data_IF_616692078362
#
_entry.id   IF_616692078362
#
_cell.length_a   1.000
_cell.length_b   1.000
_cell.length_c   1.000
_cell.angle_alpha   90.00
_cell.angle_beta   90.00
_cell.angle_gamma   90.00
#
_symmetry.space_group_name_H-M   'P 1'
#
loop_
_entity.id
_entity.type
_entity.pdbx_description
1 polymer ?
#
# COMPACT_ATOMS: atom_id res chain seq x y z
N UNK A 1 -23.71 -23.56 -31.63
CA UNK A 1 -22.39 -23.41 -31.51
C UNK A 1 -22.05 -23.10 -29.73
N UNK A 2 -21.76 -24.14 -29.07
CA UNK A 2 -21.01 -23.79 -27.42
C UNK A 2 -19.83 -24.07 -27.65
N UNK A 3 -18.85 -23.03 -27.82
CA UNK A 3 -17.40 -23.10 -27.81
C UNK A 3 -17.18 -23.34 -26.13
N UNK A 4 -17.32 -24.39 -25.54
CA UNK A 4 -16.26 -25.05 -24.53
C UNK A 4 -15.17 -24.50 -24.68
N UNK A 5 -14.83 -22.95 -24.20
CA UNK A 5 -13.11 -22.11 -24.21
C UNK A 5 -12.74 -23.15 -22.72
N UNK A 6 -11.80 -23.41 -23.11
CA UNK A 6 -10.97 -24.45 -22.24
C UNK A 6 -10.66 -23.27 -21.06
N UNK A 7 -10.31 -23.27 -20.01
CA UNK A 7 -10.54 -22.56 -19.19
C UNK A 7 -8.86 -21.80 -19.99
N UNK A 8 -8.79 -20.27 -19.61
CA UNK A 8 -8.05 -19.97 -20.12
C UNK A 8 -6.85 -19.66 -18.95
N UNK A 9 -5.37 -20.12 -19.76
CA UNK A 9 -4.38 -20.99 -19.63
C UNK A 9 -3.81 -19.72 -17.99
N UNK A 10 -3.82 -20.12 -16.60
CA UNK A 10 -3.84 -19.14 -15.94
C UNK A 10 -2.87 -18.11 -16.27
N UNK A 11 -3.27 -16.72 -16.47
CA UNK A 11 -1.98 -15.55 -17.13
C UNK A 11 -1.26 -15.55 -15.50
N UNK A 12 -0.11 -15.70 -15.71
CA UNK A 12 1.16 -15.30 -14.62
C UNK A 12 2.17 -14.51 -15.50
N UNK A 13 2.19 -13.46 -14.33
CA UNK A 13 2.72 -12.45 -14.34
C UNK A 13 4.47 -12.37 -13.96
N UNK A 14 5.16 -12.12 -14.64
CA UNK A 14 6.57 -12.51 -13.71
C UNK A 14 7.05 -10.89 -12.75
N UNK A 15 7.61 -10.85 -12.92
CA UNK A 15 8.14 -9.60 -11.98
C UNK A 15 8.52 -8.40 -12.28
N UNK A 16 9.11 -8.27 -13.70
CA UNK A 16 9.07 -6.96 -14.58
C UNK A 16 7.78 -6.43 -14.79
N UNK A 17 7.01 -7.30 -14.96
CA UNK A 17 5.48 -7.49 -15.63
C UNK A 17 4.83 -6.80 -14.76
N UNK A 18 5.13 -7.78 -13.09
CA UNK A 18 4.49 -7.12 -12.08
C UNK A 18 4.22 -5.62 -11.79
N UNK A 19 5.89 -5.18 -12.02
CA UNK A 19 6.68 -3.65 -11.40
C UNK A 19 5.52 -2.86 -12.35
N UNK A 20 5.69 -3.26 -13.27
CA UNK A 20 4.71 -1.98 -14.49
C UNK A 20 2.93 -1.99 -14.09
N UNK A 21 2.76 -2.79 -13.84
CA UNK A 21 0.90 -2.89 -12.66
C UNK A 21 1.07 -2.30 -11.52
N UNK A 22 1.68 -2.90 -11.13
CA UNK A 22 1.91 -2.57 -9.24
C UNK A 22 3.31 -1.44 -8.87
N UNK A 23 3.17 0.08 -8.84
CA UNK A 23 4.39 0.24 -8.71
C UNK A 23 4.80 0.55 -7.19
N UNK A 24 4.90 -0.87 -6.93
CA UNK A 24 5.33 -1.19 -5.58
C UNK A 24 7.19 -1.43 -5.39
N UNK A 25 7.73 -1.59 -4.31
CA UNK A 25 9.04 -1.81 -4.22
C UNK A 25 9.03 -3.33 -4.10
N UNK A 26 10.09 -4.13 -4.69
CA UNK A 26 10.37 -5.62 -4.08
C UNK A 26 9.93 -5.70 -2.79
N UNK A 27 10.61 -4.75 -1.70
CA UNK A 27 10.54 -5.27 -0.30
C UNK A 27 9.26 -4.82 0.29
N UNK A 28 8.36 -3.85 -0.21
CA UNK A 28 7.47 -4.02 0.27
C UNK A 28 6.17 -4.86 -0.20
N UNK A 29 6.19 -5.58 -1.84
CA UNK A 29 5.24 -6.71 -2.06
C UNK A 29 5.83 -7.67 -0.68
N UNK A 30 7.05 -8.28 -0.76
CA UNK A 30 7.79 -9.08 0.54
C UNK A 30 6.91 -8.87 1.80
N UNK A 31 7.30 -7.43 2.45
CA UNK A 31 6.28 -7.40 3.56
C UNK A 31 4.64 -7.44 3.80
N UNK A 32 4.45 -6.84 2.79
CA UNK A 32 3.05 -7.37 2.57
C UNK A 32 2.31 -8.60 2.36
N UNK A 33 3.38 -9.73 1.72
CA UNK A 33 3.51 -11.12 1.38
C UNK A 33 3.01 -11.73 2.96
N UNK A 34 4.17 -11.17 3.50
CA UNK A 34 4.64 -11.44 5.31
C UNK A 34 3.01 -11.34 5.60
N UNK A 35 2.53 -10.29 5.69
CA UNK A 35 1.63 -9.66 6.46
C UNK A 35 0.14 -10.53 5.81
N UNK A 36 0.29 -11.09 4.95
CA UNK A 36 -1.03 -11.49 4.14
C UNK A 36 -1.78 -10.92 3.31
N UNK A 37 -1.14 -9.38 2.67
CA UNK A 37 -2.19 -8.61 2.46
C UNK A 37 -1.79 -8.66 0.60
N UNK A 38 -0.93 -9.80 0.26
CA UNK A 38 -0.49 -9.82 -1.27
C UNK A 38 -1.12 -10.99 -2.04
N UNK A 39 -1.29 -11.22 -2.75
CA UNK A 39 -1.57 -12.82 -3.87
C UNK A 39 -0.53 -13.35 -3.76
N UNK A 40 0.08 -14.94 -3.11
CA UNK A 40 0.96 -15.95 -2.71
C UNK A 40 1.56 -15.83 -4.31
N UNK A 41 3.08 -15.96 -3.91
CA UNK A 41 4.09 -16.04 -4.47
C UNK A 41 3.89 -17.67 -5.00
N UNK A 42 4.62 -17.85 -6.25
CA UNK A 42 4.52 -19.22 -6.57
C UNK A 42 5.93 -19.48 -7.32
N UNK A 43 6.75 -20.76 -7.21
CA UNK A 43 7.97 -20.65 -8.42
C UNK A 43 7.55 -21.25 -9.28
N UNK A 44 8.20 -20.79 -11.08
CA UNK A 44 7.82 -21.90 -12.05
C UNK A 44 9.14 -22.64 -11.75
N UNK A 45 10.28 -21.72 -11.13
CA UNK A 45 11.64 -22.38 -11.35
C UNK A 45 12.24 -22.10 -10.35
N UNK A 46 13.33 -22.43 -9.70
CA UNK A 46 14.12 -22.02 -8.06
C UNK A 46 14.73 -20.49 -7.97
N UNK A 47 14.88 -19.96 -9.46
CA UNK A 47 14.87 -18.46 -9.96
C UNK A 47 13.48 -17.74 -10.33
N UNK A 48 12.51 -18.30 -10.74
CA UNK A 48 11.62 -17.87 -11.27
C UNK A 48 9.95 -17.58 -10.58
N UNK A 49 9.79 -16.76 -10.10
CA UNK A 49 9.07 -16.30 -8.90
C UNK A 49 7.76 -15.77 -9.90
N UNK A 50 6.87 -16.54 -10.20
CA UNK A 50 5.38 -15.55 -10.40
C UNK A 50 4.47 -15.53 -9.61
N UNK A 51 3.18 -15.03 -10.17
CA UNK A 51 2.35 -14.27 -9.51
C UNK A 51 1.01 -14.74 -10.58
N UNK A 52 0.17 -14.48 -10.07
CA UNK A 52 -1.50 -15.06 -10.93
C UNK A 52 -1.99 -13.47 -11.42
N UNK A 53 -2.26 -13.12 -12.11
CA UNK A 53 -2.84 -12.49 -13.08
C UNK A 53 -4.58 -11.63 -12.12
N UNK A 54 -4.54 -12.83 -12.21
CA UNK A 54 -6.32 -12.84 -11.62
C UNK A 54 -6.33 -12.21 -10.03
N UNK A 55 -5.50 -13.07 -9.57
CA UNK A 55 -5.36 -12.71 -7.95
C UNK A 55 -4.77 -11.43 -7.69
N UNK A 56 -3.71 -10.94 -8.42
CA UNK A 56 -3.09 -9.55 -8.27
C UNK A 56 -4.31 -8.20 -8.76
N UNK A 57 -5.21 -8.92 -10.28
CA UNK A 57 -6.15 -7.52 -10.19
C UNK A 57 -7.04 -7.94 -9.14
N UNK A 58 -7.47 -9.07 -8.67
CA UNK A 58 -8.92 -8.87 -7.56
C UNK A 58 -8.50 -7.96 -6.46
N UNK A 59 -6.53 -8.25 -5.69
CA UNK A 59 -6.37 -7.82 -4.85
C UNK A 59 -6.20 -5.70 -5.62
N UNK A 60 -5.77 -5.60 -6.12
CA UNK A 60 -5.87 -4.32 -7.01
C UNK A 60 -7.52 -3.73 -6.47
N UNK A 61 -8.64 -4.37 -6.88
CA UNK A 61 -9.53 -3.65 -6.91
C UNK A 61 -10.01 -3.97 -5.12
N UNK A 62 -9.66 -4.93 -4.45
CA UNK A 62 -9.80 -4.46 -3.28
C UNK A 62 -9.33 -3.37 -2.59
N UNK A 63 -7.97 -2.90 -3.32
CA UNK A 63 -7.10 -1.75 -2.67
C UNK A 63 -8.23 -0.65 -3.25
N UNK A 64 -9.00 -0.36 -4.31
CA UNK A 64 -9.50 0.37 -4.99
C UNK A 64 -10.73 0.78 -3.73
N UNK A 65 -11.55 -0.32 -3.29
CA UNK A 65 -12.20 -0.43 -2.55
C UNK A 65 -11.64 0.33 -0.83
N UNK A 66 -10.86 -0.36 -0.35
CA UNK A 66 -10.13 0.13 0.71
C UNK A 66 -9.41 0.97 0.71
N UNK A 67 -8.89 2.24 0.15
CA UNK A 67 -7.96 2.64 0.18
C UNK A 67 -7.53 3.15 1.19
N UNK A 68 -6.03 2.42 1.81
CA UNK A 68 -5.03 3.27 2.74
C UNK A 68 -5.43 4.98 3.12
N UNK A 69 -5.36 4.82 4.26
CA UNK A 69 -5.84 6.58 4.59
C UNK A 69 -4.18 7.25 4.44
N UNK A 70 -3.77 8.22 3.93
CA UNK A 70 -2.75 8.86 3.90
C UNK A 70 -2.47 8.40 4.95
N UNK A 71 -0.61 8.31 5.00
CA UNK A 71 -0.26 8.40 6.59
C UNK A 71 -0.27 9.63 6.76
N UNK A 72 -0.62 9.89 8.20
CA UNK A 72 -0.44 11.37 8.81
C UNK A 72 0.77 11.80 8.75
N UNK A 73 0.79 13.30 7.88
CA UNK A 73 2.24 14.18 8.05
C UNK A 73 2.71 13.81 9.31
N UNK A 74 4.03 14.19 8.81
CA UNK A 74 5.05 14.05 9.72
C UNK A 74 4.77 14.90 11.20
N UNK A 75 4.27 15.04 12.60
CA UNK A 75 4.02 16.19 13.57
C UNK A 75 5.32 16.57 13.57
N UNK A 76 5.39 18.11 13.54
CA UNK A 76 6.62 19.20 13.24
C UNK A 76 6.71 19.49 14.14
N UNK A 77 6.18 19.38 15.29
CA UNK A 77 6.40 19.60 16.60
C UNK A 77 7.39 18.35 17.13
N UNK A 78 7.49 17.72 16.92
CA UNK A 78 8.58 16.73 17.24
C UNK A 78 9.52 16.71 16.51
N UNK A 79 9.82 17.77 15.35
CA UNK A 79 11.02 17.45 15.04
C UNK A 79 12.13 18.33 15.73
N UNK A 80 13.42 17.01 16.00
CA UNK A 80 15.01 17.01 16.76
C UNK A 80 15.21 18.65 16.10
N UNK A 81 15.39 19.08 15.57
CA UNK A 81 15.99 19.85 14.61
C UNK A 81 15.49 21.82 14.79
N UNK A 82 14.20 21.49 14.48
CA UNK A 82 13.03 22.70 14.30
C UNK A 82 11.95 22.50 15.10
N UNK A 83 12.03 22.25 16.11
CA UNK A 83 10.57 22.17 16.89
C UNK A 83 9.41 23.37 17.02
N UNK A 84 8.28 23.40 16.40
CA UNK A 84 7.18 24.74 16.47
C UNK A 84 7.32 25.13 17.63
N UNK A 85 7.51 26.29 18.22
CA UNK A 85 7.52 26.91 18.96
C UNK A 85 5.84 26.78 19.55
N UNK A 86 5.66 26.45 20.77
CA UNK A 86 4.24 26.58 21.09
C UNK A 86 3.64 27.85 21.32
N UNK A 87 2.99 28.42 20.10
CA UNK A 87 2.30 29.90 20.25
C UNK A 87 1.62 29.92 21.61
N UNK A 88 1.76 31.37 22.57
CA UNK A 88 1.46 31.05 23.92
C UNK A 88 -0.04 31.37 24.04
N UNK A 89 -0.52 30.20 24.74
CA UNK A 89 -1.76 30.06 25.34
C UNK A 89 -1.90 30.98 26.42
N UNK A 90 -1.50 31.89 26.74
CA UNK A 90 -1.54 33.04 28.13
C UNK A 90 -2.37 33.97 27.41
N UNK A 91 -3.15 33.79 26.76
CA UNK A 91 -4.33 35.05 26.96
C UNK A 91 -5.49 34.29 27.82
N UNK A 92 -5.05 35.28 28.76
CA UNK A 92 -5.96 35.97 30.71
C UNK A 92 -6.89 36.08 30.00
N UNK A 93 -8.41 35.64 29.65
CA UNK A 93 -9.04 36.91 29.91
C UNK A 93 -9.36 38.18 30.85
N UNK A 94 -8.36 38.90 30.84
CA UNK A 94 -8.52 39.96 31.68
C UNK A 94 -10.01 40.53 32.35
N UNK A 95 -10.14 39.82 33.52
CA UNK A 95 -11.09 40.65 34.15
C UNK A 95 -10.90 41.89 33.93
N UNK A 96 -12.77 42.40 34.08
CA UNK A 96 -12.59 43.47 34.47
C UNK A 96 -13.04 43.51 36.21
N UNK A 97 -12.67 44.80 36.62
CA UNK A 97 -12.81 45.01 38.00
C UNK A 97 -12.56 46.80 38.34
N UNK A 98 -13.47 47.08 39.46
CA UNK A 98 -14.51 46.88 39.86
C UNK A 98 -15.83 48.22 39.62
#
# INVERSE_FOLDING_TARGET
MAQAAAPPLKRTIKKPELRQMVPLADSTIWEMEQKGQFPKRFLLTPRCVVWDLAEVEAWLKLRRDRPIPRAAGPDVRLRRSRPVRRADQSAEPRSPAP
#
